data_IF_643970375738
#
_entry.id   IF_643970375738
#
_cell.length_a   1.000
_cell.length_b   1.000
_cell.length_c   1.000
_cell.angle_alpha   90.00
_cell.angle_beta   90.00
_cell.angle_gamma   90.00
#
_symmetry.space_group_name_H-M   'P 1'
#
loop_
_entity.id
_entity.type
_entity.pdbx_description
1 polymer ?
#
# COMPACT_ATOMS: atom_id res chain seq x y z
N UNK A 1 -16.86 5.69 22.34
CA UNK A 1 -18.32 6.60 22.28
C UNK A 1 -18.63 6.76 21.29
N UNK A 2 -19.82 7.14 21.12
CA UNK A 2 -20.15 7.56 19.55
C UNK A 2 -20.54 9.23 19.58
N UNK A 3 -20.21 9.93 19.10
CA UNK A 3 -20.68 11.23 18.81
C UNK A 3 -22.56 11.16 18.02
N UNK A 4 -22.80 12.37 18.84
CA UNK A 4 -24.48 11.94 18.48
C UNK A 4 -24.56 12.42 16.76
N UNK A 5 -25.42 11.81 16.07
CA UNK A 5 -25.77 11.83 14.60
C UNK A 5 -25.98 13.68 14.40
N UNK A 6 -26.58 14.20 14.78
CA UNK A 6 -27.07 15.86 14.64
C UNK A 6 -25.62 16.22 14.55
N UNK A 7 -24.90 15.68 15.99
CA UNK A 7 -23.26 16.86 15.74
C UNK A 7 -22.83 16.15 14.84
N UNK A 8 -22.73 15.22 14.77
CA UNK A 8 -21.97 14.69 13.68
C UNK A 8 -21.85 15.22 12.45
N UNK A 9 -23.66 15.23 11.95
CA UNK A 9 -24.03 16.28 10.74
C UNK A 9 -23.37 17.48 10.63
N UNK A 10 -23.80 18.27 11.62
CA UNK A 10 -23.24 19.37 11.41
C UNK A 10 -22.27 19.74 11.29
N UNK A 11 -21.01 19.25 12.00
CA UNK A 11 -19.37 19.33 11.76
C UNK A 11 -19.24 18.72 10.19
N UNK A 12 -19.82 17.72 9.76
CA UNK A 12 -19.43 17.35 8.14
C UNK A 12 -19.87 19.06 7.63
N UNK A 13 -21.14 19.12 7.74
CA UNK A 13 -22.11 20.44 6.52
C UNK A 13 -20.46 21.43 6.59
N UNK A 14 -19.80 22.07 8.22
CA UNK A 14 -18.90 23.08 8.10
C UNK A 14 -18.07 22.66 7.37
N UNK A 15 -17.24 21.54 7.55
CA UNK A 15 -16.08 20.80 6.56
C UNK A 15 -16.09 21.29 5.75
N UNK A 16 -17.17 20.85 4.95
CA UNK A 16 -17.65 20.77 3.79
C UNK A 16 -17.53 21.63 3.17
N UNK A 17 -18.07 22.96 3.51
CA UNK A 17 -18.19 24.53 2.97
C UNK A 17 -16.55 25.28 3.10
N UNK A 18 -15.75 24.38 3.92
CA UNK A 18 -14.52 25.05 3.87
C UNK A 18 -13.98 24.39 2.74
N UNK A 19 -13.79 23.07 2.59
CA UNK A 19 -13.32 22.43 1.65
C UNK A 19 -13.72 22.53 0.12
N UNK A 20 -13.09 22.60 -0.88
CA UNK A 20 -13.28 22.97 -2.14
C UNK A 20 -12.98 21.89 -2.84
N UNK A 21 -13.48 21.46 -4.12
CA UNK A 21 -13.20 20.51 -5.12
C UNK A 21 -12.27 19.16 -4.28
N UNK A 22 -13.67 18.69 -3.42
CA UNK A 22 -13.55 17.25 -2.60
C UNK A 22 -13.65 16.45 -3.84
N UNK A 23 -13.02 15.29 -4.22
CA UNK A 23 -13.07 14.31 -4.90
C UNK A 23 -13.96 13.36 -4.56
N UNK A 24 -14.89 12.81 -5.59
CA UNK A 24 -16.05 11.95 -4.93
C UNK A 24 -15.35 10.82 -3.75
N UNK A 25 -16.20 10.23 -3.16
CA UNK A 25 -15.24 8.87 -2.78
C UNK A 25 -15.52 7.79 -3.16
N UNK A 26 -14.54 6.74 -2.70
CA UNK A 26 -14.50 5.66 -3.35
C UNK A 26 -14.56 4.68 -2.24
N UNK A 27 -15.26 3.61 -2.60
CA UNK A 27 -15.29 2.34 -1.92
C UNK A 27 -15.27 0.81 -2.19
N UNK A 28 -15.11 0.40 -1.27
CA UNK A 28 -15.03 -1.15 -1.93
C UNK A 28 -15.95 -1.74 -2.89
N UNK A 29 -15.61 -2.24 -3.91
CA UNK A 29 -15.97 -2.80 -5.26
C UNK A 29 -17.58 -3.51 -4.62
N UNK A 30 -18.25 -4.13 -5.19
CA UNK A 30 -19.47 -5.11 -4.82
C UNK A 30 -18.78 -6.32 -4.53
N UNK A 31 -18.09 -6.29 -6.10
CA UNK A 31 -17.28 -7.99 -5.93
C UNK A 31 -15.85 -8.30 -5.06
N UNK A 32 -15.70 -7.42 -4.38
CA UNK A 32 -14.64 -7.66 -3.21
C UNK A 32 -14.01 -8.77 -2.80
N UNK A 33 -15.13 -9.54 -2.48
CA UNK A 33 -14.96 -10.97 -2.08
C UNK A 33 -14.46 -11.96 -3.44
N UNK A 34 -14.57 -11.33 -4.24
CA UNK A 34 -14.47 -12.23 -5.46
C UNK A 34 -13.07 -12.00 -6.14
N UNK A 35 -12.28 -11.15 -5.57
CA UNK A 35 -11.04 -10.30 -6.62
C UNK A 35 -10.47 -12.23 -6.26
N UNK A 36 -9.17 -11.51 -6.79
CA UNK A 36 -8.22 -12.51 -6.84
C UNK A 36 -7.53 -12.15 -5.87
N UNK A 37 -6.63 -13.53 -5.09
CA UNK A 37 -5.93 -13.42 -3.70
C UNK A 37 -4.67 -12.56 -3.89
N UNK A 38 -4.20 -11.98 -2.56
CA UNK A 38 -2.66 -11.21 -3.27
C UNK A 38 -1.42 -12.12 -3.36
N UNK A 39 -1.02 -11.58 -4.27
CA UNK A 39 0.26 -12.48 -4.59
C UNK A 39 1.60 -12.84 -3.86
N UNK A 40 1.44 -11.43 -2.87
CA UNK A 40 2.31 -11.76 -2.20
C UNK A 40 2.25 -11.86 -0.31
N UNK A 41 2.81 -12.83 0.33
CA UNK A 41 2.33 -12.80 1.69
C UNK A 41 3.28 -12.09 2.41
N UNK A 42 3.29 -11.50 3.77
CA UNK A 42 3.74 -11.28 4.92
C UNK A 42 4.44 -12.33 4.92
N UNK A 43 5.85 -11.80 5.04
CA UNK A 43 7.33 -12.36 5.61
C UNK A 43 8.24 -13.00 3.90
N UNK A 44 6.94 -12.36 2.71
CA UNK A 44 8.25 -12.71 1.62
C UNK A 44 8.80 -11.59 1.35
N UNK A 45 9.80 -11.94 0.53
CA UNK A 45 11.10 -11.23 0.12
C UNK A 45 10.65 -10.40 -1.72
N UNK A 46 10.62 -8.97 -1.02
CA UNK A 46 10.45 -8.71 -3.09
C UNK A 46 11.15 -7.68 -3.24
N UNK A 47 11.29 -7.47 -4.54
CA UNK A 47 11.80 -6.43 -4.80
C UNK A 47 10.85 -5.15 -6.06
N UNK A 48 11.68 -4.19 -6.29
CA UNK A 48 10.63 -3.35 -7.54
C UNK A 48 11.85 -4.10 -8.69
N UNK A 49 10.56 -4.14 -9.64
CA UNK A 49 11.05 -4.61 -11.17
C UNK A 49 11.62 -3.96 -11.67
N UNK A 50 11.29 -2.25 -11.69
CA UNK A 50 11.79 -1.47 -12.64
C UNK A 50 13.00 -1.03 -12.67
N UNK A 51 13.88 -1.53 -11.47
CA UNK A 51 15.02 -0.59 -11.04
C UNK A 51 16.72 -1.69 -11.38
N UNK A 52 15.84 -2.72 -11.49
CA UNK A 52 17.19 -3.75 -11.59
C UNK A 52 17.96 -3.92 -10.05
N UNK A 53 18.93 -4.48 -10.05
CA UNK A 53 20.13 -5.26 -9.26
C UNK A 53 20.33 -4.12 -7.88
N UNK A 54 20.05 -3.03 -8.49
CA UNK A 54 20.37 -1.56 -7.62
C UNK A 54 19.30 -1.61 -7.01
N UNK A 55 18.73 -2.00 -7.28
CA UNK A 55 17.05 -1.05 -6.54
C UNK A 55 16.50 -1.61 -5.18
N UNK A 56 15.42 -1.26 -4.63
CA UNK A 56 14.88 -1.33 -3.16
C UNK A 56 14.72 -2.96 -2.80
N UNK A 57 14.69 -3.21 -2.15
CA UNK A 57 14.11 -4.65 -1.70
C UNK A 57 14.22 -4.91 -0.43
N UNK A 58 13.22 -5.62 0.37
CA UNK A 58 12.56 -5.43 1.57
C UNK A 58 11.82 -7.05 1.73
N UNK A 59 11.28 -6.83 2.75
CA UNK A 59 10.14 -7.76 3.15
C UNK A 59 9.18 -7.49 3.16
N UNK A 60 7.85 -7.85 2.77
CA UNK A 60 6.28 -7.67 2.70
C UNK A 60 5.75 -7.97 4.59
N UNK A 61 5.39 -6.65 5.32
CA UNK A 61 5.25 -6.80 6.59
C UNK A 61 3.24 -6.41 6.28
N UNK A 62 2.72 -5.85 5.40
CA UNK A 62 1.05 -5.68 5.32
C UNK A 62 0.91 -5.61 4.00
N UNK A 63 -0.34 -5.72 3.50
CA UNK A 63 -1.09 -5.55 2.74
C UNK A 63 -2.55 -5.27 2.40
N UNK A 64 -2.95 -4.70 1.88
CA UNK A 64 -4.32 -3.84 1.62
C UNK A 64 -4.23 -3.93 0.04
N UNK A 65 -5.87 -3.39 0.04
CA UNK A 65 -6.28 -3.11 -0.85
C UNK A 65 -6.36 -1.36 -1.74
N UNK A 66 -6.04 -1.39 -2.34
CA UNK A 66 -6.60 0.63 -2.50
C UNK A 66 -6.94 0.46 -3.77
N UNK A 67 -7.47 1.49 -4.53
CA UNK A 67 -7.93 2.31 -5.62
C UNK A 67 -6.94 3.34 -6.07
N UNK A 68 -6.61 2.62 -7.64
CA UNK A 68 -5.52 3.03 -8.19
C UNK A 68 -6.43 4.54 -9.38
N UNK A 69 -6.17 5.42 -9.10
CA UNK A 69 -6.97 6.98 -9.97
C UNK A 69 -6.43 6.64 -11.22
N UNK A 70 -4.98 6.12 -11.40
CA UNK A 70 -4.69 6.80 -12.81
C UNK A 70 -5.17 5.72 -13.80
N UNK A 71 -5.73 4.29 -12.97
CA UNK A 71 -6.39 3.16 -13.71
C UNK A 71 -7.64 2.82 -13.94
N UNK A 72 -8.23 3.50 -12.73
CA UNK A 72 -9.69 3.64 -12.24
C UNK A 72 -10.14 2.25 -12.15
N UNK A 73 -8.85 1.14 -11.29
CA UNK A 73 -9.18 0.16 -10.55
C UNK A 73 -8.83 -0.17 -8.96
N UNK A 74 -9.05 -0.92 -8.52
CA UNK A 74 -8.92 -1.50 -7.34
C UNK A 74 -7.42 -2.63 -7.14
N UNK A 75 -6.64 -2.16 -6.85
CA UNK A 75 -5.55 -3.57 -6.72
C UNK A 75 -4.90 -3.94 -5.65
N UNK A 76 -4.30 -4.39 -4.78
CA UNK A 76 -3.49 -5.00 -4.02
C UNK A 76 -2.25 -3.91 -4.06
N UNK A 77 -2.37 -3.55 -3.01
CA UNK A 77 -0.59 -2.61 -2.13
C UNK A 77 0.09 -3.42 -1.27
N UNK A 78 1.14 -2.98 -1.28
CA UNK A 78 1.92 -3.93 -0.08
C UNK A 78 2.91 -2.80 0.83
N UNK A 79 3.27 -3.12 1.94
CA UNK A 79 4.06 -2.45 2.69
C UNK A 79 5.15 -3.13 2.99
N UNK A 80 6.39 -2.71 2.59
CA UNK A 80 7.46 -3.20 2.14
C UNK A 80 8.60 -2.71 3.43
N UNK A 81 8.95 -3.73 4.33
CA UNK A 81 9.84 -3.19 5.39
C UNK A 81 11.87 -3.14 4.26
N UNK A 82 12.17 -2.08 3.82
CA UNK A 82 13.46 -1.93 3.51
C UNK A 82 14.63 -2.89 4.20
N UNK A 83 15.23 -3.39 3.50
CA UNK A 83 16.40 -4.38 3.88
C UNK A 83 17.58 -2.60 3.98
N UNK A 84 18.23 -3.49 5.54
CA UNK A 84 19.21 -2.54 5.46
C UNK A 84 20.49 -1.43 4.23
N UNK A 85 20.57 -2.32 3.42
CA UNK A 85 21.01 -2.43 2.19
C UNK A 85 20.75 -1.60 1.19
N UNK A 86 19.35 -1.18 0.98
CA UNK A 86 18.74 -0.75 -0.07
C UNK A 86 18.83 0.80 0.22
N UNK A 87 18.76 1.40 -0.62
CA UNK A 87 19.07 2.88 -1.21
C UNK A 87 18.26 3.64 -0.35
N UNK A 88 16.54 3.13 -0.40
CA UNK A 88 15.96 4.09 0.29
C UNK A 88 16.07 4.04 1.71
N UNK A 89 16.69 3.34 2.50
CA UNK A 89 16.91 3.14 3.95
C UNK A 89 17.65 4.33 4.38
N UNK A 90 18.05 5.26 3.35
CA UNK A 90 18.59 6.65 4.04
C UNK A 90 17.73 7.85 4.28
N UNK A 91 16.29 7.37 4.17
CA UNK A 91 14.92 8.23 3.95
C UNK A 91 13.72 7.32 4.99
N UNK A 92 14.04 6.45 4.63
CA UNK A 92 12.89 5.71 5.07
C UNK A 92 13.18 4.20 5.50
N UNK A 93 12.28 3.85 6.31
CA UNK A 93 12.64 2.16 7.25
C UNK A 93 11.09 1.47 5.95
N UNK A 94 10.42 1.82 5.71
CA UNK A 94 9.55 1.15 4.90
C UNK A 94 9.33 2.03 3.79
N UNK A 95 8.16 1.25 2.86
CA UNK A 95 7.45 2.11 1.36
C UNK A 95 6.91 1.12 1.01
N UNK A 96 5.59 2.10 0.48
CA UNK A 96 4.59 1.31 -0.08
C UNK A 96 4.68 0.78 -1.77
N UNK A 97 4.36 -0.34 -2.29
CA UNK A 97 4.35 -0.57 -3.61
C UNK A 97 2.80 -0.83 -4.09
N UNK A 98 2.73 -0.91 -5.12
CA UNK A 98 1.85 -1.85 -6.46
C UNK A 98 2.25 -3.21 -6.63
N UNK A 99 1.07 -3.96 -6.51
CA UNK A 99 1.54 -5.49 -7.01
C UNK A 99 2.39 -5.41 -8.37
N UNK A 100 2.08 -4.97 -8.89
CA UNK A 100 2.88 -5.30 -10.22
C UNK A 100 3.81 -4.83 -10.52
N UNK A 101 4.15 -3.84 -9.36
CA UNK A 101 5.79 -3.32 -9.49
C UNK A 101 7.03 -4.24 -8.41
N UNK A 102 5.89 -5.41 -8.12
CA UNK A 102 6.89 -5.57 -7.39
C UNK A 102 7.10 -7.42 -8.18
N UNK A 103 8.54 -8.05 -7.68
CA UNK A 103 8.67 -9.31 -7.82
C UNK A 103 8.96 -9.92 -6.56
N UNK A 104 9.55 -11.49 -6.70
CA UNK A 104 9.81 -12.23 -5.69
C UNK A 104 11.52 -12.26 -5.72
N UNK A 105 11.66 -11.64 -4.87
CA UNK A 105 13.54 -11.99 -4.90
C UNK A 105 14.53 -12.71 -4.05
N UNK A 106 14.83 -13.74 -4.53
CA UNK A 106 15.37 -14.77 -4.22
C UNK A 106 17.05 -14.61 -3.96
N UNK A 107 17.39 -13.60 -3.67
CA UNK A 107 19.21 -13.51 -3.53
C UNK A 107 19.48 -14.24 -1.75
N UNK A 108 20.53 -14.56 -2.18
CA UNK A 108 21.80 -15.09 -0.81
C UNK A 108 21.61 -13.87 -0.05
N UNK A 109 21.76 -12.64 -0.10
CA UNK A 109 21.05 -11.47 0.35
C UNK A 109 19.93 -11.44 1.15
N UNK A 110 18.59 -11.88 0.84
CA UNK A 110 17.91 -12.07 1.22
C UNK A 110 17.87 -13.13 2.60
N UNK A 111 18.27 -13.91 2.17
CA UNK A 111 18.30 -15.02 3.52
C UNK A 111 19.06 -14.26 4.67
N UNK A 112 19.94 -13.32 4.91
CA UNK A 112 20.71 -12.96 6.47
C UNK A 112 19.62 -11.91 6.57
N UNK A 113 19.29 -11.37 5.49
CA UNK A 113 17.42 -10.45 6.12
C UNK A 113 16.85 -10.95 6.58
N UNK A 114 16.54 -12.20 6.19
CA UNK A 114 15.20 -12.99 7.03
C UNK A 114 15.40 -13.19 8.11
N UNK A 115 16.93 -12.98 8.74
CA UNK A 115 16.93 -13.55 10.00
C UNK A 115 16.89 -12.67 11.10
#
# INVERSE_FOLDING_TARGET
MSISKGKRDLISGLLLKQLKDIPPSTELPANFAQIHPPRFECGEMVRWTDVGEEGDWGIVIGKFYNYEQRRCCWMWCYVIWLAPNSKSTAWCQFDTAWEEDLERYEDEKAAYFDR
#
